data_IF_750370493862
#
_entry.id   IF_750370493862
#
_cell.length_a   1.000
_cell.length_b   1.000
_cell.length_c   1.000
_cell.angle_alpha   90.00
_cell.angle_beta   90.00
_cell.angle_gamma   90.00
#
_symmetry.space_group_name_H-M   'P 1'
#
loop_
_entity.id
_entity.type
_entity.pdbx_description
1 polymer ?
#
# COMPACT_ATOMS: atom_id res chain seq x y z
N UNK A 1 -20.87 -31.62 -17.67
CA UNK A 1 -21.67 -30.66 -16.88
C UNK A 1 -20.54 -30.84 -15.67
N UNK A 2 -19.45 -30.06 -15.52
CA UNK A 2 -18.73 -30.60 -14.01
C UNK A 2 -19.47 -30.35 -12.62
N UNK A 3 -19.76 -31.14 -11.97
CA UNK A 3 -20.32 -30.49 -10.84
C UNK A 3 -18.78 -30.16 -10.10
N UNK A 4 -19.17 -28.85 -9.68
CA UNK A 4 -18.43 -28.05 -8.72
C UNK A 4 -18.67 -28.69 -7.17
N UNK A 5 -17.69 -29.25 -6.95
CA UNK A 5 -17.81 -30.13 -5.42
C UNK A 5 -18.06 -28.57 -4.98
N UNK A 6 -19.58 -28.32 -4.32
CA UNK A 6 -20.08 -27.61 -3.21
C UNK A 6 -19.40 -28.13 -1.93
N UNK A 7 -18.73 -26.61 -1.16
CA UNK A 7 -18.05 -26.48 0.16
C UNK A 7 -19.00 -27.09 1.53
N UNK A 8 -20.09 -28.02 1.36
CA UNK A 8 -21.13 -27.95 2.11
C UNK A 8 -20.81 -27.89 3.47
N UNK A 9 -19.56 -28.45 3.88
CA UNK A 9 -19.24 -28.57 5.05
C UNK A 9 -19.26 -27.30 6.10
N UNK A 10 -19.12 -26.07 5.45
CA UNK A 10 -18.88 -24.85 5.93
C UNK A 10 -20.23 -24.20 6.71
N UNK A 11 -21.17 -24.67 5.78
CA UNK A 11 -22.50 -24.65 6.43
C UNK A 11 -23.26 -25.11 7.46
N UNK A 12 -22.21 -26.03 7.77
CA UNK A 12 -22.64 -27.09 9.06
C UNK A 12 -22.15 -27.04 10.23
N UNK A 13 -21.24 -25.31 9.92
CA UNK A 13 -20.63 -25.06 10.88
C UNK A 13 -21.24 -24.26 12.01
N UNK A 14 -21.43 -23.74 13.63
CA UNK A 14 -22.20 -22.51 14.12
C UNK A 14 -21.88 -21.64 13.45
N UNK A 15 -22.08 -20.53 13.42
CA UNK A 15 -22.74 -19.05 12.96
C UNK A 15 -21.29 -18.20 13.48
N UNK A 16 -20.81 -18.33 14.87
CA UNK A 16 -19.98 -18.15 15.25
C UNK A 16 -18.60 -18.24 14.91
N UNK A 17 -18.49 -19.47 14.28
CA UNK A 17 -17.44 -20.23 13.70
C UNK A 17 -17.19 -19.68 12.22
N UNK A 18 -17.96 -20.07 11.80
CA UNK A 18 -18.44 -19.13 9.86
C UNK A 18 -17.43 -17.98 9.95
N UNK A 19 -18.32 -16.97 10.58
CA UNK A 19 -17.78 -15.21 10.76
C UNK A 19 -16.26 -15.43 11.41
N UNK A 20 -15.78 -16.08 12.22
CA UNK A 20 -14.13 -16.15 12.86
C UNK A 20 -13.71 -16.71 11.63
N UNK A 21 -13.99 -17.32 10.83
CA UNK A 21 -13.42 -18.00 9.47
C UNK A 21 -13.28 -17.37 8.51
N UNK A 22 -14.19 -15.84 8.63
CA UNK A 22 -14.41 -14.91 7.19
C UNK A 22 -13.30 -14.16 7.85
N UNK A 23 -13.09 -13.45 9.34
CA UNK A 23 -12.33 -12.35 9.94
C UNK A 23 -10.91 -13.68 9.52
N UNK A 24 -10.61 -14.54 9.77
CA UNK A 24 -9.16 -15.16 9.35
C UNK A 24 -9.19 -15.27 7.97
N UNK A 25 -10.31 -14.91 7.07
CA UNK A 25 -9.79 -15.34 5.83
C UNK A 25 -9.29 -13.69 5.03
N UNK A 26 -8.94 -12.88 6.11
CA UNK A 26 -8.45 -11.90 5.25
C UNK A 26 -6.80 -11.56 5.46
N UNK A 27 -6.45 -11.17 4.40
CA UNK A 27 -5.06 -11.04 4.34
C UNK A 27 -4.35 -9.55 4.15
N UNK A 28 -3.10 -9.55 4.27
CA UNK A 28 -2.35 -8.56 4.50
C UNK A 28 -2.16 -7.94 2.90
N UNK A 29 -2.34 -6.99 2.27
CA UNK A 29 -1.48 -6.64 0.72
C UNK A 29 -1.39 -5.25 0.58
N UNK A 30 -0.99 -5.26 -0.42
CA UNK A 30 -0.33 -4.01 -0.72
C UNK A 30 -1.56 -3.13 -2.10
N UNK A 31 -2.03 -1.74 -1.51
CA UNK A 31 -3.14 -1.24 -2.04
C UNK A 31 -2.52 -0.01 -2.61
N UNK A 32 -1.80 -0.28 -3.82
CA UNK A 32 -1.39 0.90 -4.99
C UNK A 32 -2.45 1.88 -5.22
N UNK A 33 -2.47 3.50 -4.82
CA UNK A 33 -3.18 3.99 -4.86
C UNK A 33 -2.75 5.75 -6.33
N UNK A 34 -3.49 5.76 -7.25
CA UNK A 34 -2.78 6.51 -7.47
C UNK A 34 -3.96 7.31 -8.38
N UNK A 35 -3.44 9.08 -8.59
CA UNK A 35 -4.72 9.63 -8.92
C UNK A 35 -4.87 10.00 -10.37
N UNK A 36 -5.38 9.95 -11.28
CA UNK A 36 -6.00 10.11 -12.21
C UNK A 36 -6.80 12.01 -11.76
N UNK A 37 -5.81 12.81 -12.57
CA UNK A 37 -6.35 14.43 -12.91
C UNK A 37 -7.19 14.80 -14.00
N UNK A 38 -7.31 13.92 -14.69
CA UNK A 38 -8.24 13.82 -16.16
C UNK A 38 -9.46 13.58 -15.29
N UNK A 39 -9.85 12.72 -14.84
CA UNK A 39 -10.80 12.50 -13.89
C UNK A 39 -11.18 12.56 -12.86
N UNK A 40 -10.44 13.33 -12.06
CA UNK A 40 -10.20 13.58 -10.68
C UNK A 40 -10.75 12.58 -9.86
N UNK A 41 -10.20 11.15 -10.26
CA UNK A 41 -10.19 9.98 -9.28
C UNK A 41 -8.89 9.40 -9.24
N UNK A 42 -9.49 9.20 -7.95
CA UNK A 42 -7.73 7.48 -7.80
C UNK A 42 -8.47 6.46 -7.71
N UNK A 43 -7.59 5.82 -8.88
CA UNK A 43 -7.78 4.07 -8.87
C UNK A 43 -6.86 3.49 -8.38
N UNK A 44 -6.57 2.23 -8.31
CA UNK A 44 -6.26 0.81 -8.38
C UNK A 44 -5.87 -0.38 -8.94
N UNK A 45 -4.62 -0.83 -8.73
CA UNK A 45 -4.44 -2.02 -9.63
C UNK A 45 -4.84 -3.09 -8.62
N UNK A 46 -4.83 -3.02 -7.54
CA UNK A 46 -4.96 -4.07 -6.27
C UNK A 46 -6.48 -4.77 -6.46
N UNK A 47 -6.07 -5.83 -6.81
CA UNK A 47 -7.88 -6.47 -6.89
C UNK A 47 -8.75 -6.51 -5.27
N UNK A 48 -9.86 -6.54 -5.87
CA UNK A 48 -10.99 -6.69 -4.39
C UNK A 48 -10.90 -7.92 -3.73
N UNK A 49 -10.76 -7.20 -2.31
CA UNK A 49 -10.73 -8.36 -1.28
C UNK A 49 -11.40 -10.08 -1.51
N UNK A 50 -10.79 -10.98 -2.00
CA UNK A 50 -11.76 -11.82 -1.81
C UNK A 50 -12.96 -12.26 -1.46
N UNK A 51 -12.79 -12.00 -0.08
CA UNK A 51 -13.89 -12.22 1.34
C UNK A 51 -15.13 -11.15 1.11
N UNK A 52 -15.11 -10.19 0.28
CA UNK A 52 -16.13 -9.29 -0.27
C UNK A 52 -16.66 -9.92 -1.57
N UNK A 53 -15.94 -10.68 -2.37
CA UNK A 53 -16.68 -11.52 -3.22
C UNK A 53 -17.39 -13.10 -3.46
N UNK A 54 -16.73 -13.41 -2.01
CA UNK A 54 -16.54 -15.17 -2.10
C UNK A 54 -18.47 -15.42 -2.02
N UNK A 55 -19.16 -14.76 -0.87
CA UNK A 55 -20.22 -14.86 -0.93
C UNK A 55 -21.09 -14.27 0.30
N UNK A 56 -22.78 -13.47 0.00
CA UNK A 56 -22.95 -12.86 0.70
C UNK A 56 -23.07 -12.74 2.64
N UNK A 57 -22.96 -13.49 3.13
CA UNK A 57 -22.17 -13.49 4.50
C UNK A 57 -20.90 -13.48 4.90
N UNK A 58 -19.87 -13.62 3.88
CA UNK A 58 -18.61 -13.29 3.75
C UNK A 58 -18.47 -11.85 3.65
N UNK A 59 -19.48 -11.40 2.45
CA UNK A 59 -19.71 -10.12 2.47
C UNK A 59 -19.64 -9.04 3.22
N UNK A 60 -21.16 -9.15 4.39
CA UNK A 60 -21.91 -8.82 5.08
C UNK A 60 -20.84 -8.66 6.58
N UNK A 61 -19.75 -9.73 6.90
CA UNK A 61 -18.83 -9.84 7.67
C UNK A 61 -17.40 -8.82 7.17
N UNK A 62 -17.28 -8.90 6.35
CA UNK A 62 -16.06 -8.66 6.01
C UNK A 62 -16.36 -6.46 5.72
N UNK A 63 -17.36 -6.37 5.80
CA UNK A 63 -17.35 -4.87 5.26
C UNK A 63 -17.94 -4.18 7.13
N UNK A 64 -17.62 -4.89 7.67
CA UNK A 64 -17.16 -4.39 9.07
C UNK A 64 -16.19 -4.03 9.39
N UNK A 65 -15.27 -4.58 8.69
CA UNK A 65 -13.54 -4.36 8.63
C UNK A 65 -13.08 -2.96 7.44
N UNK A 66 -13.35 -3.58 6.33
CA UNK A 66 -13.01 -2.94 4.96
C UNK A 66 -14.39 -2.06 4.64
N UNK A 67 -13.62 -0.61 4.69
CA UNK A 67 -14.68 0.78 4.14
C UNK A 67 -14.21 1.42 3.01
N UNK A 68 -14.84 1.63 2.78
CA UNK A 68 -14.20 2.43 0.97
C UNK A 68 -13.48 3.91 1.18
N UNK A 69 -12.41 4.15 0.90
CA UNK A 69 -11.97 4.88 0.97
C UNK A 69 -11.52 5.51 -0.57
N UNK A 70 -10.54 6.83 -0.41
CA UNK A 70 -9.76 7.40 -1.32
C UNK A 70 -11.27 8.24 -2.39
N UNK A 71 -11.71 8.97 -2.05
CA UNK A 71 -12.64 9.22 -2.78
C UNK A 71 -12.55 10.86 -2.89
N UNK A 72 -12.61 11.93 -4.01
CA UNK A 72 -12.58 13.10 -4.35
C UNK A 72 -13.75 14.20 -4.13
N UNK A 73 -13.46 15.12 -4.41
CA UNK A 73 -14.81 16.02 -4.68
C UNK A 73 -15.50 15.92 -5.30
N UNK A 74 -15.27 15.22 -6.54
CA UNK A 74 -15.89 14.76 -8.19
C UNK A 74 -16.53 13.32 -7.33
N UNK A 75 -15.96 12.72 -7.15
CA UNK A 75 -16.23 11.12 -7.11
C UNK A 75 -16.53 10.63 -5.54
N UNK A 76 -17.13 9.52 -5.07
CA UNK A 76 -17.29 8.56 -3.80
C UNK A 76 -16.27 7.88 -3.84
N UNK A 77 -15.82 7.45 -2.64
CA UNK A 77 -14.82 6.49 -2.22
C UNK A 77 -15.35 5.23 -2.76
N UNK A 78 -14.04 4.34 -3.49
CA UNK A 78 -14.80 3.30 -4.19
C UNK A 78 -13.10 2.20 -3.92
N UNK A 79 -12.27 2.12 -3.30
CA UNK A 79 -11.59 1.35 -2.97
C UNK A 79 -11.83 0.70 -1.40
N UNK A 80 -11.69 -0.40 -1.46
CA UNK A 80 -11.95 -1.21 -0.21
C UNK A 80 -10.56 -1.21 0.54
N UNK A 81 -10.78 -0.22 1.82
CA UNK A 81 -9.10 -0.64 2.40
C UNK A 81 -9.78 -1.00 4.05
N UNK A 82 -8.49 -1.58 4.39
CA UNK A 82 -8.86 -2.31 5.83
C UNK A 82 -7.72 -1.94 6.28
N UNK A 83 -7.53 -0.82 7.09
CA UNK A 83 -6.43 -0.39 8.06
C UNK A 83 -5.77 -1.01 8.86
N UNK A 84 -6.07 -2.37 9.29
CA UNK A 84 -5.39 -3.35 9.88
C UNK A 84 -4.19 -4.16 8.86
N UNK A 85 -4.63 -4.42 7.91
CA UNK A 85 -4.11 -5.57 7.41
C UNK A 85 -3.40 -4.69 5.94
N UNK A 86 -4.14 -3.69 5.06
CA UNK A 86 -4.22 -3.00 4.35
C UNK A 86 -2.67 -1.93 4.41
N UNK A 87 -1.59 -2.10 3.33
CA UNK A 87 -0.36 -0.96 3.26
C UNK A 87 -0.96 -0.01 1.99
N UNK A 88 -0.87 1.24 2.41
CA UNK A 88 -1.40 1.90 1.20
C UNK A 88 -0.16 2.12 0.61
N UNK A 89 0.41 1.79 -0.77
CA UNK A 89 1.38 2.37 -1.86
C UNK A 89 0.69 3.42 -2.48
N UNK A 90 2.15 4.56 -2.28
CA UNK A 90 1.53 5.77 -3.23
C UNK A 90 2.94 5.71 -4.45
N UNK A 91 2.85 5.51 -5.54
CA UNK A 91 4.03 5.31 -6.79
C UNK A 91 4.91 6.49 -6.75
N UNK A 92 5.60 6.19 -7.38
CA UNK A 92 6.31 7.29 -7.67
C UNK A 92 5.87 7.72 -9.07
N UNK A 93 5.60 8.91 -9.99
CA UNK A 93 4.96 9.17 -10.70
C UNK A 93 6.32 9.09 -11.83
N UNK A 94 6.21 8.80 -13.15
CA UNK A 94 7.55 8.30 -13.73
C UNK A 94 8.37 9.84 -14.45
N UNK A 95 7.49 10.45 -14.89
CA UNK A 95 7.87 11.76 -15.22
C UNK A 95 7.53 13.09 -14.41
N UNK A 96 6.98 13.23 -13.64
CA UNK A 96 7.15 14.07 -12.68
C UNK A 96 8.07 13.90 -11.45
N UNK A 97 8.02 12.52 -10.53
CA UNK A 97 8.54 12.26 -9.95
C UNK A 97 7.54 12.49 -8.15
N UNK A 98 7.53 12.46 -7.27
CA UNK A 98 7.68 13.30 -6.30
C UNK A 98 7.02 14.82 -6.34
N UNK A 99 5.78 15.37 -7.11
CA UNK A 99 5.84 16.66 -7.47
C UNK A 99 4.50 17.25 -6.02
N UNK A 100 4.80 18.78 -6.04
CA UNK A 100 3.57 19.06 -5.12
C UNK A 100 2.10 18.56 -5.34
N UNK A 101 1.83 18.43 -6.34
CA UNK A 101 0.66 17.41 -6.75
C UNK A 101 0.65 15.99 -5.99
N UNK A 102 1.40 15.07 -5.45
CA UNK A 102 1.87 13.94 -5.36
C UNK A 102 1.53 14.31 -3.70
N UNK A 103 1.98 15.51 -2.90
CA UNK A 103 1.73 16.05 -1.76
C UNK A 103 0.45 16.06 -1.16
N UNK A 104 -0.23 16.60 -2.36
CA UNK A 104 -1.82 16.93 -1.80
C UNK A 104 -2.46 15.70 -1.78
N UNK A 105 -1.85 14.46 -1.78
CA UNK A 105 -2.70 13.63 -1.76
C UNK A 105 -3.97 13.40 -0.41
N UNK A 106 -3.12 13.45 0.70
CA UNK A 106 -3.87 13.60 1.95
C UNK A 106 -4.19 14.74 2.30
N UNK A 107 -4.31 15.94 1.74
CA UNK A 107 -5.17 17.05 1.47
C UNK A 107 -6.25 16.71 1.01
N UNK A 108 -6.50 16.12 0.29
CA UNK A 108 -7.48 15.12 -1.26
C UNK A 108 -8.22 14.30 -0.64
N UNK A 109 -7.79 13.16 0.45
CA UNK A 109 -8.27 12.24 1.18
C UNK A 109 -9.25 12.28 2.23
N UNK A 110 -10.06 12.38 2.19
CA UNK A 110 -10.88 12.27 3.92
C UNK A 110 -10.37 11.40 4.46
N UNK A 111 -9.87 10.38 4.86
CA UNK A 111 -9.64 8.79 5.30
C UNK A 111 -7.74 8.98 5.82
N UNK A 112 -7.57 10.08 5.73
CA UNK A 112 -5.84 9.98 6.39
C UNK A 112 -5.46 9.67 7.54
N UNK A 113 -6.21 9.55 8.75
CA UNK A 113 -6.43 9.04 9.75
C UNK A 113 -7.01 7.55 9.93
N UNK A 114 -7.22 7.19 9.03
CA UNK A 114 -8.03 5.85 8.63
C UNK A 114 -6.58 4.89 8.06
N UNK A 115 -5.58 5.79 7.56
CA UNK A 115 -4.14 5.14 6.84
C UNK A 115 -3.26 4.86 8.29
N UNK A 116 -2.58 3.37 8.41
CA UNK A 116 -1.57 3.04 9.67
C UNK A 116 -0.08 2.48 9.20
N UNK A 117 -0.70 2.16 8.15
CA UNK A 117 0.88 1.43 7.06
C UNK A 117 0.92 2.43 5.81
N UNK A 118 1.78 2.53 5.67
CA UNK A 118 1.85 3.84 4.14
C UNK A 118 3.32 2.96 3.62
N UNK A 119 4.00 3.39 2.59
CA UNK A 119 4.37 2.58 2.00
C UNK A 119 4.92 3.73 0.88
N UNK A 120 6.35 4.32 0.42
CA UNK A 120 6.28 5.13 -0.64
C UNK A 120 7.69 4.59 -1.46
N UNK A 121 8.79 5.09 -2.22
CA UNK A 121 9.42 5.12 -3.21
C UNK A 121 10.67 5.48 -2.59
N UNK A 122 11.83 4.51 -2.29
CA UNK A 122 12.89 5.33 -2.27
C UNK A 122 13.76 5.95 -2.98
N UNK A 123 13.70 7.09 -2.68
CA UNK A 123 14.29 7.80 -3.56
C UNK A 123 15.55 8.61 -3.95
N UNK A 124 17.13 8.25 -4.14
CA UNK A 124 18.14 8.48 -3.47
C UNK A 124 18.35 10.03 -4.57
N UNK A 125 19.42 10.99 -3.60
CA UNK A 125 19.60 12.27 -3.66
C UNK A 125 20.27 12.24 -5.00
N UNK A 126 20.90 11.02 -5.54
CA UNK A 126 21.26 11.22 -6.93
C UNK A 126 20.34 11.01 -7.95
N UNK A 127 19.36 10.59 -8.02
CA UNK A 127 18.18 10.57 -8.94
C UNK A 127 17.24 11.41 -8.85
N UNK A 128 17.17 12.26 -7.38
CA UNK A 128 16.29 13.15 -7.22
C UNK A 128 16.23 14.48 -8.36
N UNK A 129 14.78 14.37 -9.17
CA UNK A 129 15.33 15.38 -10.10
C UNK A 129 15.01 17.14 -9.38
N UNK A 130 15.36 18.24 -10.29
CA UNK A 130 15.25 19.69 -9.52
C UNK A 130 14.12 19.99 -8.86
N UNK A 131 12.97 19.51 -9.24
CA UNK A 131 11.87 20.20 -9.27
C UNK A 131 11.17 19.25 -8.29
N UNK A 132 11.85 18.12 -7.99
CA UNK A 132 10.97 16.90 -7.09
C UNK A 132 11.50 17.55 -4.95
N UNK A 133 10.49 18.60 -5.26
CA UNK A 133 10.34 19.18 -3.57
C UNK A 133 11.02 18.34 -2.49
N UNK A 134 10.37 16.97 -2.90
CA UNK A 134 10.40 15.51 -2.04
C UNK A 134 10.64 15.97 -0.87
N UNK A 135 9.66 16.29 -0.03
CA UNK A 135 9.67 16.64 1.53
C UNK A 135 8.86 15.10 1.85
N UNK A 136 9.76 13.89 2.49
CA UNK A 136 9.20 12.68 3.02
C UNK A 136 8.23 13.40 4.52
N UNK A 137 9.11 13.91 4.82
CA UNK A 137 8.37 14.04 6.11
C UNK A 137 7.17 15.01 6.08
N UNK A 138 6.58 15.93 4.95
CA UNK A 138 5.58 16.43 4.65
C UNK A 138 4.63 14.93 4.47
N UNK A 139 4.99 14.41 3.61
CA UNK A 139 3.91 13.32 2.96
C UNK A 139 3.66 12.59 3.77
N UNK A 140 4.73 12.25 5.00
CA UNK A 140 4.48 11.14 6.15
C UNK A 140 3.17 12.16 7.51
N UNK A 141 3.40 13.45 7.76
CA UNK A 141 2.37 14.55 8.59
C UNK A 141 1.50 14.13 7.99
N UNK A 142 1.02 13.89 6.62
CA UNK A 142 -0.35 14.21 6.29
C UNK A 142 -1.05 13.15 6.82
N UNK A 143 -0.36 12.06 6.68
CA UNK A 143 -0.92 10.55 7.95
C UNK A 143 -0.47 10.78 9.63
N UNK A 144 -1.97 11.32 10.25
CA UNK A 144 -1.61 11.40 11.44
C UNK A 144 -1.61 10.38 12.04
N UNK A 145 -2.17 8.96 11.69
CA UNK A 145 -1.93 7.57 12.23
C UNK A 145 -0.97 6.46 11.97
N UNK A 146 0.14 6.97 10.74
CA UNK A 146 0.79 5.89 10.31
C UNK A 146 1.72 5.63 11.17
N UNK A 147 2.43 4.65 11.47
CA UNK A 147 3.29 4.59 12.45
C UNK A 147 4.57 3.39 12.23
N UNK A 148 4.11 2.49 10.47
CA UNK A 148 5.05 2.18 9.99
C UNK A 148 5.14 2.56 8.35
N UNK A 149 6.22 2.64 7.88
CA UNK A 149 6.08 3.38 6.70
C UNK A 149 7.52 2.16 6.12
N UNK A 150 6.94 1.79 4.86
CA UNK A 150 7.70 1.38 3.91
C UNK A 150 8.44 1.57 2.82
N UNK A 151 9.78 1.89 2.62
CA UNK A 151 10.08 2.22 1.53
C UNK A 151 11.11 1.29 0.83
N UNK A 152 10.27 1.36 -0.51
CA UNK A 152 10.29 1.05 -1.50
C UNK A 152 11.49 1.04 -2.08
N UNK A 153 12.84 0.33 -2.29
CA UNK A 153 13.92 0.50 -2.59
C UNK A 153 14.40 -0.02 -4.30
N UNK A 154 13.31 -0.87 -5.06
CA UNK A 154 13.77 -1.23 -6.33
C UNK A 154 13.11 0.15 -7.03
N UNK A 155 13.77 1.08 -7.60
CA UNK A 155 13.60 2.23 -8.37
C UNK A 155 14.07 1.54 -9.77
N UNK A 156 13.24 0.63 -10.27
CA UNK A 156 13.52 0.67 -11.92
C UNK A 156 13.09 2.10 -12.50
N UNK A 157 14.06 2.57 -13.04
CA UNK A 157 13.63 3.65 -13.68
C UNK A 157 12.91 3.44 -15.01
N UNK A 158 13.08 2.37 -15.73
CA UNK A 158 12.03 1.97 -16.74
C UNK A 158 10.58 1.84 -16.28
N UNK A 159 9.68 2.25 -16.89
CA UNK A 159 8.41 1.81 -16.79
C UNK A 159 8.18 0.31 -16.54
N UNK A 160 7.64 -0.25 -15.40
CA UNK A 160 7.54 -1.61 -14.70
C UNK A 160 6.23 -2.10 -16.51
N UNK A 161 6.92 -1.77 -17.66
CA UNK A 161 6.40 -2.76 -18.85
C UNK A 161 5.66 -4.29 -19.29
N UNK A 162 6.37 -4.92 -18.10
CA UNK A 162 6.81 -6.16 -17.74
C UNK A 162 5.89 -6.81 -16.89
N UNK A 163 4.35 -5.99 -16.04
CA UNK A 163 3.67 -6.80 -15.49
C UNK A 163 2.21 -6.89 -16.05
N UNK A 164 1.52 -8.16 -16.17
CA UNK A 164 0.59 -8.63 -16.78
C UNK A 164 -0.53 -7.87 -16.14
N UNK A 165 -1.55 -7.59 -16.79
CA UNK A 165 -2.85 -7.28 -16.25
C UNK A 165 -3.39 -8.45 -15.33
N UNK A 166 -3.40 -8.24 -14.11
CA UNK A 166 -3.35 -8.89 -12.86
C UNK A 166 -2.55 -9.57 -12.03
N UNK A 167 -1.45 -8.99 -12.23
CA UNK A 167 -0.64 -8.76 -11.16
C UNK A 167 -0.88 -8.26 -9.87
N UNK A 168 -0.75 -9.32 -8.68
CA UNK A 168 -0.78 -8.19 -7.58
C UNK A 168 0.68 -7.88 -7.12
N UNK A 169 0.67 -6.67 -6.38
CA UNK A 169 1.65 -6.44 -6.18
C UNK A 169 1.92 -6.63 -4.49
N UNK A 170 3.23 -6.99 -4.31
CA UNK A 170 3.17 -7.21 -2.77
C UNK A 170 4.81 -6.31 -2.28
N UNK A 171 4.94 -6.59 -1.18
CA UNK A 171 6.44 -6.05 -0.65
C UNK A 171 7.22 -7.15 0.19
N UNK A 172 8.26 -7.49 -0.58
CA UNK A 172 8.94 -8.30 0.39
C UNK A 172 10.45 -7.89 0.94
N UNK A 173 11.26 -8.47 1.88
CA UNK A 173 12.26 -8.33 2.63
C UNK A 173 13.61 -7.57 0.91
N UNK A 174 14.10 -6.88 1.31
CA UNK A 174 14.69 -6.62 0.79
C UNK A 174 16.42 -7.76 -0.04
N UNK A 175 16.44 -7.87 -0.99
CA UNK A 175 17.91 -8.71 -1.52
C UNK A 175 18.58 -8.17 -1.15
N UNK A 176 19.28 -7.21 -0.22
CA UNK A 176 20.78 -6.58 0.10
C UNK A 176 21.25 -7.67 0.82
N UNK A 177 22.43 -7.09 1.13
CA UNK A 177 23.13 -7.31 2.64
C UNK A 177 23.00 -6.71 3.64
N UNK A 178 23.03 -7.39 4.63
CA UNK A 178 22.56 -6.06 6.22
C UNK A 178 23.46 -4.55 6.35
N UNK A 179 24.91 -4.78 5.80
CA UNK A 179 25.55 -3.81 5.79
C UNK A 179 25.14 -2.64 5.05
N UNK A 180 24.39 -3.35 3.85
CA UNK A 180 24.02 -2.27 2.64
C UNK A 180 22.42 -1.85 3.39
N UNK A 181 21.90 -2.50 3.95
CA UNK A 181 20.43 -1.78 4.51
C UNK A 181 20.66 -1.06 5.16
N UNK A 182 21.60 -1.66 6.23
CA UNK A 182 21.87 -0.61 7.73
C UNK A 182 22.23 0.87 6.79
N UNK A 183 23.32 1.05 5.89
CA UNK A 183 23.94 2.39 5.53
C UNK A 183 22.80 2.67 4.83
N UNK A 184 21.89 2.08 3.95
CA UNK A 184 20.64 2.83 3.25
C UNK A 184 19.81 3.17 4.46
N UNK A 185 19.12 3.11 5.39
CA UNK A 185 18.43 3.21 6.54
C UNK A 185 19.28 4.35 6.88
N UNK A 186 20.56 4.21 7.46
CA UNK A 186 21.14 5.82 7.90
C UNK A 186 21.14 6.93 6.69
N UNK A 187 21.63 6.79 5.83
CA UNK A 187 21.66 7.67 4.57
C UNK A 187 19.86 8.55 4.55
N UNK A 188 18.70 7.17 4.63
CA UNK A 188 17.48 7.88 4.75
C UNK A 188 17.13 8.58 5.77
N UNK A 189 17.52 8.29 7.24
CA UNK A 189 17.61 9.29 8.01
C UNK A 189 18.33 10.22 8.09
N UNK A 190 19.42 10.41 7.69
CA UNK A 190 20.12 11.84 7.69
C UNK A 190 19.59 12.46 6.55
N UNK A 191 19.18 12.17 5.09
CA UNK A 191 17.98 12.99 4.07
C UNK A 191 16.76 13.44 5.27
N UNK A 192 16.45 12.77 5.76
CA UNK A 192 15.14 13.17 6.55
C UNK A 192 15.51 14.35 7.58
N UNK A 193 16.23 14.25 8.50
CA UNK A 193 17.02 15.56 9.50
C UNK A 193 17.55 16.58 8.53
N UNK A 194 17.59 16.80 7.42
CA UNK A 194 18.11 17.98 6.51
C UNK A 194 17.06 18.34 5.97
N UNK A 195 15.92 17.50 5.37
CA UNK A 195 14.73 18.24 5.05
C UNK A 195 13.91 18.51 6.20
N UNK A 196 13.82 18.38 7.02
CA UNK A 196 13.53 18.84 8.39
C UNK A 196 14.05 20.56 9.39
N UNK A 197 15.32 20.18 9.02
CA UNK A 197 15.82 21.18 9.34
C UNK A 197 15.85 22.40 8.47
N UNK A 198 15.78 22.10 7.35
CA UNK A 198 15.26 23.06 5.93
C UNK A 198 13.91 23.42 6.36
N UNK A 199 13.03 23.16 6.43
CA UNK A 199 11.70 23.32 6.96
C UNK A 199 11.81 24.67 8.51
N UNK A 200 12.53 24.39 9.46
CA UNK A 200 12.28 25.15 10.37
C UNK A 200 12.97 26.17 10.26
N UNK A 201 14.23 25.91 9.58
CA UNK A 201 14.71 27.20 8.73
C UNK A 201 14.39 28.37 8.27
N UNK A 202 13.19 27.82 7.40
CA UNK A 202 11.97 28.94 6.71
C UNK A 202 10.89 29.43 7.96
N UNK A 203 11.09 28.79 8.69
CA UNK A 203 9.59 28.91 9.67
C UNK A 203 10.22 29.28 11.39
N UNK A 204 11.05 30.59 11.11
CA UNK A 204 11.43 31.43 12.62
C UNK A 204 10.49 31.56 13.51
N UNK A 205 10.25 30.45 14.77
CA UNK A 205 9.68 30.58 16.18
C UNK A 205 10.43 29.50 16.52
N UNK A 206 11.45 29.51 17.54
CA UNK A 206 12.08 28.73 18.66
C UNK A 206 10.84 28.73 19.81
N UNK A 207 10.26 27.54 18.91
CA UNK A 207 9.84 26.23 20.02
C UNK A 207 10.48 25.14 20.00
N UNK A 208 10.78 25.17 21.50
CA UNK A 208 12.00 23.86 21.64
C UNK A 208 11.40 22.65 20.82
N UNK A 209 12.10 21.95 20.00
CA UNK A 209 11.31 20.77 18.99
C UNK A 209 11.76 19.79 20.11
N UNK A 210 10.56 19.19 20.16
CA UNK A 210 9.89 18.16 21.48
C UNK A 210 10.64 16.85 20.25
N UNK A 211 11.39 16.07 20.66
CA UNK A 211 11.71 14.74 20.06
C UNK A 211 11.22 14.40 18.73
N UNK A 212 11.06 14.41 17.64
CA UNK A 212 10.25 14.13 16.30
C UNK A 212 10.00 12.68 16.53
N UNK A 213 8.88 12.72 16.77
CA UNK A 213 8.19 10.74 16.92
C UNK A 213 8.31 10.94 14.99
N UNK A 214 9.15 9.71 14.79
CA UNK A 214 9.58 9.13 13.64
C UNK A 214 8.94 7.77 13.23
N UNK A 215 7.82 7.55 12.18
CA UNK A 215 7.79 6.49 12.10
C UNK A 215 8.58 5.42 12.40
N UNK A 216 8.05 4.00 12.02
CA UNK A 216 9.09 2.96 12.11
C UNK A 216 9.44 2.67 10.72
N UNK A 217 10.25 2.73 10.14
CA UNK A 217 10.99 2.78 8.87
C UNK A 217 11.34 1.58 8.55
N UNK A 218 10.69 1.03 7.48
CA UNK A 218 11.05 -0.55 6.90
C UNK A 218 11.57 -0.73 5.29
N UNK A 219 12.99 -1.16 5.16
CA UNK A 219 13.30 -1.09 4.02
C UNK A 219 12.25 -2.43 3.18
N UNK A 220 11.89 -1.94 1.92
CA UNK A 220 11.42 -3.19 1.10
C UNK A 220 11.73 -3.49 -0.18
N UNK A 221 11.36 -4.32 -0.72
CA UNK A 221 11.74 -4.71 -2.66
C UNK A 221 10.00 -5.04 -3.20
N UNK A 222 9.70 -4.59 -4.37
CA UNK A 222 8.58 -4.69 -4.75
C UNK A 222 8.80 -6.33 -5.53
N UNK A 223 7.37 -6.98 -5.26
CA UNK A 223 7.42 -8.13 -5.88
C UNK A 223 6.42 -8.02 -6.59
N UNK A 224 6.13 -9.28 -7.43
CA UNK A 224 4.70 -9.33 -8.32
C UNK A 224 4.04 -10.54 -8.29
N UNK A 225 3.25 -11.07 -7.64
CA UNK A 225 2.62 -12.58 -7.56
C UNK A 225 1.39 -12.72 -8.88
N UNK A 226 2.09 -13.55 -10.38
CA UNK A 226 1.02 -13.87 -11.05
C UNK A 226 -0.62 -14.20 -10.49
N UNK A 227 -1.27 -14.21 -10.91
CA UNK A 227 -2.62 -14.88 -10.61
C UNK A 227 -2.25 -15.86 -11.30
N UNK A 228 -1.84 -17.08 -11.35
CA UNK A 228 -2.32 -17.76 -12.45
C UNK A 228 -3.91 -18.41 -12.14
N UNK A 229 -4.62 -18.15 -12.82
CA UNK A 229 -5.86 -18.92 -13.25
C UNK A 229 -5.19 -20.23 -13.55
N UNK A 230 -5.81 -21.03 -11.92
CA UNK A 230 -5.74 -22.29 -11.78
C UNK A 230 -7.08 -23.21 -12.61
N UNK A 231 -6.70 -22.96 -13.92
CA UNK A 231 -7.96 -23.94 -14.63
C UNK A 231 -7.13 -24.66 -15.10
N UNK A 232 -5.97 -25.82 -14.32
CA UNK A 232 -5.32 -26.66 -15.18
C UNK A 232 -6.34 -28.03 -13.94
N UNK A 233 -6.82 -28.87 -14.73
CA UNK A 233 -7.71 -30.37 -14.24
C UNK A 233 -6.30 -31.02 -13.38
N UNK A 234 -6.24 -30.89 -11.87
CA UNK A 234 -5.98 -32.09 -11.72
C UNK A 234 -5.55 -33.49 -12.38
N UNK A 235 -4.39 -33.40 -12.60
CA UNK A 235 -4.20 -35.12 -13.42
C UNK A 235 -4.17 -35.67 -12.17
N UNK A 236 -5.58 -36.69 -12.53
CA UNK A 236 -5.84 -38.05 -11.08
C UNK A 236 -4.61 -38.82 -11.67
N UNK A 237 -3.58 -39.66 -11.23
CA UNK A 237 -2.42 -40.28 -11.00
C UNK A 237 -3.88 -41.46 -10.56
N UNK A 238 -3.96 -42.37 -11.22
CA UNK A 238 -4.43 -43.42 -11.26
C UNK A 238 -3.19 -44.80 -11.34
N UNK A 239 -3.14 -45.11 -9.89
CA UNK A 239 -2.36 -45.97 -9.65
C UNK A 239 -3.56 -47.70 -9.47
N UNK A 240 -3.52 -48.59 -10.03
CA UNK A 240 -3.84 -50.01 -10.43
C UNK A 240 -3.46 -50.88 -9.47
#
# INVERSE_FOLDING_TARGET
>A
MPSHSLFALFTLLPAELRLQVWQLSCHPRVVEVSYDPEEDRYTTTAPVPAVLQACHESRCESLRMYIRCFGTTSHEPRIYFYREMDTLYIPRPPFMGYDDSSRSFAELIRESDYIANLAIDYVPPSVKRPWETYNKYVLMQSFPKVHEVFLVTDITTEPDNDHHLGDELDLADPKYDALSLDRLLEDVIASFYYEIQGQFFMSEREKTIEPLHLPHFVLKSKTWTHRQDESQPISTICAA
#
